data_IF_383027390811
#
_entry.id   IF_383027390811
#
_cell.length_a   1.000
_cell.length_b   1.000
_cell.length_c   1.000
_cell.angle_alpha   90.00
_cell.angle_beta   90.00
_cell.angle_gamma   90.00
#
_symmetry.space_group_name_H-M   'P 1'
#
loop_
_entity.id
_entity.type
_entity.pdbx_description
1 polymer ?
#
# COMPACT_ATOMS: atom_id res chain seq x y z
N UNK A 1 2.98 9.34 -9.99
CA UNK A 1 2.10 8.54 -9.03
C UNK A 1 2.38 6.90 -8.86
N UNK A 2 2.29 6.42 -9.95
CA UNK A 2 2.96 4.79 -9.47
C UNK A 2 3.91 4.60 -9.53
N UNK A 3 5.25 5.03 -9.74
CA UNK A 3 6.34 4.91 -8.99
C UNK A 3 6.60 5.37 -7.77
N UNK A 4 6.54 6.72 -7.52
CA UNK A 4 6.09 6.63 -6.08
C UNK A 4 5.24 6.01 -5.20
N UNK A 5 4.02 5.24 -5.53
CA UNK A 5 3.49 4.24 -4.73
C UNK A 5 4.59 2.85 -4.46
N UNK A 6 5.23 2.31 -5.57
CA UNK A 6 6.09 1.79 -5.68
C UNK A 6 6.99 1.96 -4.88
N UNK A 7 7.83 2.80 -4.74
CA UNK A 7 9.24 3.12 -3.86
C UNK A 7 8.46 3.31 -2.56
N UNK A 8 7.28 3.81 -2.25
CA UNK A 8 6.65 4.02 -0.83
C UNK A 8 6.62 2.26 -0.38
N UNK A 9 6.12 1.42 -1.12
CA UNK A 9 5.83 0.06 -0.54
C UNK A 9 7.16 -1.06 -0.43
N UNK A 10 8.02 -0.49 -1.32
CA UNK A 10 9.31 -1.25 -1.04
C UNK A 10 9.58 -0.85 0.38
N UNK A 11 9.48 0.56 0.62
CA UNK A 11 10.05 1.24 1.88
C UNK A 11 9.03 0.37 2.90
N UNK A 12 7.79 0.34 2.85
CA UNK A 12 7.10 -0.51 3.56
C UNK A 12 7.60 -1.90 3.88
N UNK A 13 7.65 -2.57 3.22
CA UNK A 13 8.12 -3.75 3.09
C UNK A 13 9.21 -4.38 4.05
N UNK A 14 10.46 -3.09 3.26
CA UNK A 14 11.58 -3.39 4.02
C UNK A 14 11.77 -2.52 5.23
N UNK A 15 10.68 -1.99 5.47
CA UNK A 15 10.99 -0.79 6.66
C UNK A 15 10.83 -1.17 7.81
N UNK A 16 11.65 -0.88 9.10
CA UNK A 16 11.84 -1.58 10.42
C UNK A 16 10.96 -0.79 10.87
N UNK A 17 11.32 0.41 10.84
CA UNK A 17 10.32 1.39 11.62
C UNK A 17 8.40 1.41 11.23
N UNK A 18 7.71 -0.39 12.02
CA UNK A 18 6.83 -0.05 11.55
C UNK A 18 6.21 0.49 13.04
N UNK A 19 6.54 -0.11 14.23
CA UNK A 19 6.01 0.38 15.26
C UNK A 19 7.61 -0.18 16.54
N UNK A 20 7.16 1.11 17.50
CA UNK A 20 8.11 1.46 18.01
C UNK A 20 7.86 2.21 19.24
N UNK A 21 8.18 1.08 20.43
CA UNK A 21 8.12 1.62 21.94
C UNK A 21 8.80 3.05 22.10
N UNK A 22 8.23 3.53 23.05
CA UNK A 22 8.09 5.07 23.83
C UNK A 22 10.05 4.98 24.35
N UNK A 23 9.89 3.96 24.81
CA UNK A 23 11.45 4.09 25.39
C UNK A 23 12.57 4.09 23.79
N UNK A 24 12.35 3.46 23.13
CA UNK A 24 13.19 3.74 21.91
C UNK A 24 13.54 2.35 21.88
N UNK A 25 13.85 0.94 23.19
CA UNK A 25 14.34 0.05 23.11
C UNK A 25 14.27 -1.69 22.24
N UNK A 26 12.39 -1.58 22.02
CA UNK A 26 11.84 -2.06 21.14
C UNK A 26 11.68 -1.70 19.77
N UNK A 27 11.94 -2.41 18.32
CA UNK A 27 11.16 -1.82 17.41
C UNK A 27 10.99 -3.20 16.11
N UNK A 28 9.72 -2.89 15.64
CA UNK A 28 9.02 -4.19 15.32
C UNK A 28 8.81 -3.28 13.69
N UNK A 29 9.09 -4.41 12.90
CA UNK A 29 8.80 -4.68 11.22
C UNK A 29 7.48 -5.63 11.10
N UNK A 30 7.47 -5.41 9.67
CA UNK A 30 6.47 -6.37 9.36
C UNK A 30 6.94 -7.78 9.58
N UNK A 31 8.39 -8.22 9.62
CA UNK A 31 8.94 -9.36 9.68
C UNK A 31 9.76 -10.10 10.85
N UNK A 32 9.94 -8.74 11.45
CA UNK A 32 10.61 -9.00 12.74
C UNK A 32 10.31 -7.85 14.31
N UNK A 33 10.46 -8.96 15.52
CA UNK A 33 10.29 -8.02 16.39
C UNK A 33 11.61 -8.33 17.10
N UNK A 34 12.57 -6.85 17.56
CA UNK A 34 13.73 -6.86 18.16
C UNK A 34 13.56 -6.29 19.19
N UNK A 35 14.15 -6.30 20.15
CA UNK A 35 14.56 -5.93 21.21
C UNK A 35 15.67 -5.19 21.87
N UNK A 36 16.31 -4.28 21.04
CA UNK A 36 17.59 -3.82 21.49
C UNK A 36 17.70 -2.74 20.31
N UNK A 37 18.10 -1.35 20.92
CA UNK A 37 18.82 -0.35 20.22
C UNK A 37 19.90 -0.19 19.72
N UNK A 38 20.59 -1.32 19.11
CA UNK A 38 21.68 -1.60 18.03
C UNK A 38 21.29 -1.55 16.79
N UNK A 39 21.10 -0.64 16.14
CA UNK A 39 21.07 -0.96 14.59
C UNK A 39 21.81 -2.07 13.51
N UNK A 40 21.50 -3.34 13.97
CA UNK A 40 22.12 -4.66 13.14
C UNK A 40 20.86 -4.78 12.37
N UNK A 41 21.12 -5.68 11.59
CA UNK A 41 20.82 -6.44 10.30
C UNK A 41 19.25 -7.01 10.42
N UNK A 42 18.78 -6.72 11.85
CA UNK A 42 17.72 -7.65 12.68
C UNK A 42 17.47 -9.02 11.81
N UNK A 43 18.51 -9.77 11.74
CA UNK A 43 18.05 -11.06 11.92
C UNK A 43 17.80 -11.78 13.36
N UNK A 44 17.91 -13.31 12.71
CA UNK A 44 17.23 -13.62 13.97
C UNK A 44 18.86 -14.02 14.91
N UNK A 45 20.07 -13.51 14.19
CA UNK A 45 21.04 -13.72 14.93
C UNK A 45 21.35 -12.84 15.80
N UNK A 46 20.58 -11.66 15.99
CA UNK A 46 20.67 -10.40 16.41
C UNK A 46 19.45 -10.75 17.70
N UNK A 47 18.84 -11.61 17.96
CA UNK A 47 17.92 -11.91 19.02
C UNK A 47 16.16 -11.36 18.44
N UNK A 48 16.18 -11.05 17.04
CA UNK A 48 15.29 -10.73 17.07
C UNK A 48 13.75 -12.04 16.96
N UNK A 49 12.54 -11.94 17.14
CA UNK A 49 11.78 -12.44 17.00
C UNK A 49 10.96 -12.44 15.85
N UNK A 50 10.60 -13.60 14.81
CA UNK A 50 9.97 -13.52 13.49
C UNK A 50 8.57 -13.58 13.80
N UNK A 51 7.93 -12.55 13.44
CA UNK A 51 6.19 -12.17 13.01
C UNK A 51 6.05 -13.29 12.02
N UNK A 52 6.45 -14.22 11.12
CA UNK A 52 6.24 -14.91 10.46
C UNK A 52 5.98 -16.26 11.23
N UNK A 53 6.12 -16.59 12.55
CA UNK A 53 5.78 -17.48 13.25
C UNK A 53 4.33 -17.73 13.53
N UNK A 54 3.55 -16.77 13.42
CA UNK A 54 2.53 -16.00 13.50
C UNK A 54 1.40 -16.10 12.39
N UNK A 55 0.25 -16.59 12.25
CA UNK A 55 -0.72 -17.09 11.39
C UNK A 55 -0.93 -15.37 10.78
N UNK A 56 -1.26 -14.55 11.34
CA UNK A 56 -1.73 -13.09 11.04
C UNK A 56 -0.54 -12.45 10.56
N UNK A 57 0.76 -13.04 11.37
CA UNK A 57 2.06 -12.34 10.25
C UNK A 57 2.01 -12.50 9.66
N UNK A 58 2.33 -14.11 8.62
CA UNK A 58 2.06 -14.48 7.11
C UNK A 58 0.91 -13.83 6.70
N UNK A 59 -0.27 -13.87 7.33
CA UNK A 59 -1.38 -13.05 6.31
C UNK A 59 -1.85 -11.73 6.16
N UNK A 60 -0.62 -10.54 7.04
CA UNK A 60 -0.46 -9.60 6.77
C UNK A 60 0.62 -9.32 5.74
N UNK A 61 1.79 -9.99 5.95
CA UNK A 61 2.96 -9.90 5.24
C UNK A 61 2.55 -10.33 3.36
N UNK A 62 1.71 -11.59 3.56
CA UNK A 62 1.07 -11.60 2.56
C UNK A 62 0.42 -11.17 1.69
N UNK A 63 -0.45 -10.40 2.07
CA UNK A 63 -1.76 -9.65 1.26
C UNK A 63 -0.60 -8.10 1.32
N UNK A 64 -0.01 -7.60 1.73
CA UNK A 64 1.00 -6.38 1.60
C UNK A 64 1.80 -7.07 0.33
N UNK A 65 2.47 -8.45 -0.04
CA UNK A 65 3.41 -8.46 -0.97
C UNK A 65 2.21 -8.87 -2.02
N UNK A 66 1.10 -9.39 -2.24
CA UNK A 66 0.34 -9.98 -2.92
C UNK A 66 0.06 -7.97 -3.90
N UNK A 67 -0.35 -7.21 -2.74
CA UNK A 67 -0.69 -5.70 -3.46
C UNK A 67 0.66 -5.18 -3.70
N UNK A 68 1.50 -5.13 -3.66
CA UNK A 68 2.53 -4.97 -4.45
C UNK A 68 2.98 -5.47 -6.21
N UNK A 69 2.96 -6.98 -6.06
CA UNK A 69 2.87 -7.33 -7.27
C UNK A 69 1.59 -7.04 -8.19
N UNK A 70 0.80 -6.72 -7.59
CA UNK A 70 -0.40 -6.27 -8.65
C UNK A 70 -0.06 -4.93 -9.09
N UNK A 71 0.37 -4.16 -8.03
CA UNK A 71 0.90 -2.62 -8.12
C UNK A 71 2.10 -2.86 -9.73
N UNK A 72 2.68 -3.73 -9.46
CA UNK A 72 3.79 -3.57 -10.50
C UNK A 72 3.56 -4.14 -11.69
N UNK A 73 2.59 -5.42 -11.65
CA UNK A 73 1.81 -5.90 -12.90
C UNK A 73 1.68 -4.51 -13.67
N UNK A 74 0.30 -3.28 -12.53
CA UNK A 74 -0.29 -2.23 -13.37
C UNK A 74 0.51 -1.50 -13.90
N UNK A 75 1.65 -1.15 -13.22
CA UNK A 75 2.58 -0.32 -13.43
C UNK A 75 3.40 -0.34 -15.25
N UNK A 76 3.25 -2.01 -14.93
CA UNK A 76 3.89 -2.38 -16.48
C UNK A 76 2.84 -2.35 -17.47
N UNK A 77 1.43 -2.78 -17.30
CA UNK A 77 0.65 -2.32 -18.33
C UNK A 77 0.49 -1.01 -18.52
N UNK A 78 0.44 0.18 -17.43
CA UNK A 78 0.14 1.24 -17.77
C UNK A 78 1.20 1.86 -18.60
N UNK A 79 2.17 1.73 -19.11
CA UNK A 79 2.73 1.71 -20.22
C UNK A 79 2.54 1.29 -21.55
N UNK A 80 2.34 0.32 -21.56
CA UNK A 80 1.83 -0.34 -23.08
C UNK A 80 0.53 0.22 -23.59
N UNK A 81 -0.43 0.45 -22.21
CA UNK A 81 -1.26 1.30 -22.51
C UNK A 81 -1.34 2.94 -23.43
N UNK A 82 -0.72 3.40 -22.43
CA UNK A 82 0.10 4.77 -22.94
C UNK A 82 0.55 4.87 -24.67
N UNK A 83 1.01 3.44 -25.33
CA UNK A 83 1.63 3.60 -26.73
C UNK A 83 0.52 3.68 -27.74
N UNK A 84 -0.34 3.26 -27.56
CA UNK A 84 -1.72 2.62 -28.53
C UNK A 84 -2.86 3.84 -27.90
N UNK A 85 -3.56 4.01 -29.20
CA UNK A 85 -4.58 4.64 -29.36
C UNK A 85 -5.70 4.02 -28.95
N UNK A 86 -5.85 2.67 -28.95
CA UNK A 86 -7.21 1.93 -28.81
C UNK A 86 -6.95 0.72 -27.57
N UNK A 87 -6.41 1.87 -26.16
CA UNK A 87 -6.12 0.84 -25.17
C UNK A 87 -7.32 1.50 -24.38
N UNK A 88 -7.96 2.31 -24.56
CA UNK A 88 -8.42 3.01 -23.30
C UNK A 88 -9.37 2.05 -22.31
N UNK A 89 -9.64 1.04 -22.87
CA UNK A 89 -10.93 -0.21 -22.42
C UNK A 89 -9.94 -1.10 -21.29
N UNK A 90 -8.96 -0.94 -21.47
CA UNK A 90 -7.60 -1.82 -20.67
C UNK A 90 -7.42 -0.91 -19.76
N UNK A 91 -7.48 0.52 -19.88
CA UNK A 91 -7.45 1.66 -18.62
C UNK A 91 -8.39 1.32 -17.45
N UNK A 92 -9.81 1.14 -18.11
CA UNK A 92 -10.68 0.56 -16.71
C UNK A 92 -10.15 -0.65 -16.05
N UNK A 93 -9.69 -1.57 -16.74
CA UNK A 93 -8.91 -2.70 -16.46
C UNK A 93 -8.01 -2.45 -14.94
N UNK A 94 -7.25 -1.84 -15.74
CA UNK A 94 -6.15 -1.37 -14.70
C UNK A 94 -6.15 -0.69 -13.80
N UNK A 95 -6.94 0.01 -13.60
CA UNK A 95 -7.72 0.68 -12.61
C UNK A 95 -8.39 -0.52 -11.74
N UNK A 96 -9.57 -0.92 -11.76
CA UNK A 96 -9.90 -2.24 -11.03
C UNK A 96 -8.99 -2.76 -10.37
N UNK A 97 -7.75 -2.94 -10.76
CA UNK A 97 -6.56 -4.01 -10.59
C UNK A 97 -5.84 -3.60 -9.57
N UNK A 98 -5.86 -2.31 -9.83
CA UNK A 98 -5.24 -1.09 -8.48
C UNK A 98 -6.43 -1.06 -7.31
N UNK A 99 -7.67 -0.74 -7.60
CA UNK A 99 -8.25 -0.80 -6.98
C UNK A 99 -8.36 -2.24 -5.73
N UNK A 100 -8.27 -3.54 -6.57
CA UNK A 100 -8.18 -4.56 -6.02
C UNK A 100 -6.69 -4.55 -5.15
N UNK A 101 -5.97 -4.28 -5.72
CA UNK A 101 -4.20 -3.77 -4.81
C UNK A 101 -4.25 -3.01 -3.76
N UNK A 102 -4.92 -2.11 -3.54
CA UNK A 102 -5.49 -1.16 -2.73
C UNK A 102 -6.11 -1.68 -1.10
N UNK A 103 -7.56 -2.56 -1.89
CA UNK A 103 -7.79 -3.36 -0.92
C UNK A 103 -6.51 -4.22 0.36
N UNK A 104 -6.27 -4.88 -0.65
CA UNK A 104 -5.08 -5.62 0.00
C UNK A 104 -4.32 -5.33 0.83
N UNK A 105 -3.53 -3.73 0.22
CA UNK A 105 -2.72 -3.38 0.83
C UNK A 105 -3.71 -2.64 2.31
N UNK A 106 -4.86 -2.09 2.45
CA UNK A 106 -5.48 -2.19 3.46
C UNK A 106 -5.90 -2.56 4.59
N UNK A 107 -6.30 -4.02 3.76
CA UNK A 107 -5.99 -5.42 4.79
C UNK A 107 -5.26 -5.74 5.92
N UNK A 108 -3.70 -5.82 5.13
CA UNK A 108 -3.09 -5.66 5.78
C UNK A 108 -2.50 -4.90 6.52
N UNK A 109 -2.46 -3.60 6.60
CA UNK A 109 -2.30 -2.26 6.85
C UNK A 109 -3.42 -2.79 8.49
N UNK A 110 -4.73 -2.78 8.34
CA UNK A 110 -5.27 -2.95 9.56
C UNK A 110 -4.80 -4.35 10.00
N UNK A 111 -4.73 -5.05 10.02
CA UNK A 111 -4.86 -6.87 10.43
C UNK A 111 -3.27 -6.44 11.08
N UNK A 112 -2.18 -5.88 10.75
CA UNK A 112 -1.61 -5.56 11.25
C UNK A 112 -1.47 -4.85 12.92
N UNK A 113 -2.07 -4.07 13.19
CA UNK A 113 -1.72 -3.02 14.36
C UNK A 113 -2.92 -3.96 15.30
N UNK A 114 -3.89 -4.12 14.55
CA UNK A 114 -5.25 -5.25 15.44
C UNK A 114 -4.66 -6.34 16.04
N UNK A 115 -4.06 -7.24 15.64
CA UNK A 115 -3.23 -8.40 15.71
C UNK A 115 -2.57 -8.46 16.69
N UNK A 116 -1.25 -7.52 16.48
CA UNK A 116 -0.43 -6.78 17.23
C UNK A 116 -0.83 -6.64 18.76
N UNK A 117 -1.50 -6.00 19.00
CA UNK A 117 -2.01 -5.34 20.21
C UNK A 117 -2.44 -6.44 20.98
N UNK A 118 -3.28 -7.38 20.26
CA UNK A 118 -4.08 -8.69 20.61
C UNK A 118 -3.01 -10.05 21.36
N UNK A 119 -1.76 -10.28 20.31
CA UNK A 119 -1.14 -10.87 20.65
C UNK A 119 -0.35 -10.65 22.02
N UNK A 120 0.05 -8.78 21.64
CA UNK A 120 1.31 -9.37 22.80
C UNK A 120 0.80 -8.07 23.90
N UNK A 121 -0.87 -8.17 24.16
CA UNK A 121 -1.41 -7.87 24.85
C UNK A 121 -0.94 -5.67 25.44
N UNK A 122 -0.84 -5.36 24.57
CA UNK A 122 -0.57 -3.89 24.51
C UNK A 122 -0.96 -3.46 25.69
N UNK A 123 -2.19 -4.07 25.70
CA UNK A 123 -3.31 -2.78 26.96
C UNK A 123 -2.76 -3.28 28.38
N UNK A 124 -2.35 -4.53 28.13
CA UNK A 124 -2.08 -5.07 29.71
C UNK A 124 -0.19 -4.04 30.36
N UNK A 125 0.14 -3.88 29.48
CA UNK A 125 1.72 -3.32 29.56
C UNK A 125 1.49 -1.59 29.45
N UNK A 126 0.84 -0.61 30.77
CA UNK A 126 0.94 0.89 31.11
C UNK A 126 1.90 1.25 31.01
N UNK A 127 3.00 0.81 31.22
CA UNK A 127 4.44 1.21 31.54
C UNK A 127 5.16 1.97 30.06
N UNK A 128 4.76 0.97 28.87
CA UNK A 128 5.74 1.41 27.77
C UNK A 128 4.22 1.73 26.71
N UNK A 129 4.45 2.75 25.89
CA UNK A 129 3.73 2.92 24.69
C UNK A 129 3.90 2.99 23.52
N UNK A 130 3.44 2.34 22.57
CA UNK A 130 3.73 1.66 21.33
C UNK A 130 3.39 2.72 19.91
N UNK A 131 4.23 3.57 19.46
CA UNK A 131 4.38 4.48 18.57
C UNK A 131 4.10 4.28 17.17
N UNK A 132 3.10 4.35 16.03
CA UNK A 132 3.75 3.46 14.55
C UNK A 132 4.61 4.68 14.45
N UNK A 133 5.87 4.01 13.93
CA UNK A 133 6.90 5.08 13.08
C UNK A 133 6.77 5.01 11.43
N UNK A 134 7.72 5.57 10.51
CA UNK A 134 7.99 6.26 9.63
C UNK A 134 7.28 5.18 8.32
N UNK A 135 7.91 3.63 8.77
CA UNK A 135 7.34 2.95 7.64
C UNK A 135 6.17 2.30 7.70
N UNK A 136 5.43 2.45 8.92
CA UNK A 136 3.89 2.01 8.78
C UNK A 136 3.31 3.46 8.13
N UNK A 137 3.46 4.67 8.00
CA UNK A 137 2.76 6.04 7.17
C UNK A 137 3.36 5.69 6.11
N UNK A 138 4.35 5.66 5.42
CA UNK A 138 4.59 4.61 4.18
C UNK A 138 3.55 4.11 3.42
N UNK A 139 3.48 2.54 4.21
CA UNK A 139 2.76 1.52 3.52
C UNK A 139 1.17 2.33 3.44
N UNK A 140 0.65 3.11 4.40
CA UNK A 140 -0.43 4.17 3.81
C UNK A 140 -0.41 4.99 3.53
N UNK A 141 0.88 5.82 2.77
CA UNK A 141 0.68 6.99 1.87
C UNK A 141 0.44 6.16 0.40
N UNK A 142 1.53 5.21 0.18
CA UNK A 142 1.51 4.40 -0.53
C UNK A 142 -0.24 3.85 -1.22
N UNK A 143 -1.13 3.68 -0.33
CA UNK A 143 -2.38 2.99 -0.17
C UNK A 143 -3.20 4.16 -0.80
N UNK A 144 -3.02 5.39 -0.31
CA UNK A 144 -3.67 6.77 -0.26
C UNK A 144 -3.19 6.87 -2.17
N UNK A 145 -2.36 6.98 -2.29
CA UNK A 145 -1.41 6.91 -4.16
C UNK A 145 -2.13 6.28 -4.57
N UNK A 146 -2.72 4.55 -4.54
CA UNK A 146 -3.13 3.67 -4.97
C UNK A 146 -4.61 3.81 -5.61
N UNK A 147 -5.19 4.33 -4.45
CA UNK A 147 -6.44 4.86 -4.65
C UNK A 147 -7.06 5.88 -5.60
N UNK A 148 -5.92 6.85 -5.75
CA UNK A 148 -6.17 8.09 -6.43
C UNK A 148 -5.73 7.97 -7.53
N UNK A 149 -4.43 6.57 -8.04
CA UNK A 149 -4.85 6.38 -9.58
C UNK A 149 -5.73 5.32 -10.15
N UNK A 150 -6.42 4.53 -9.29
CA UNK A 150 -7.39 3.83 -9.50
C UNK A 150 -8.70 4.56 -9.74
N UNK A 151 -9.24 5.16 -9.23
CA UNK A 151 -10.05 5.92 -9.55
C UNK A 151 -9.93 7.00 -10.71
N UNK A 152 -8.83 7.68 -10.78
CA UNK A 152 -8.30 8.42 -12.19
C UNK A 152 -8.20 7.42 -13.30
N UNK A 153 -7.61 6.38 -13.61
CA UNK A 153 -7.72 5.10 -14.47
C UNK A 153 -8.93 4.59 -14.68
N UNK A 154 -10.20 4.54 -13.61
CA UNK A 154 -11.34 4.17 -14.22
C UNK A 154 -12.36 5.08 -14.67
N UNK A 155 -11.58 6.89 -14.10
CA UNK A 155 -12.99 7.46 -14.64
C UNK A 155 -12.23 8.15 -16.05
N UNK A 156 -10.75 8.05 -16.42
CA UNK A 156 -10.42 9.21 -17.34
C UNK A 156 -10.85 8.26 -18.80
N UNK A 157 -11.59 7.21 -19.12
CA UNK A 157 -12.12 6.94 -20.28
C UNK A 157 -13.66 7.28 -20.63
N UNK A 158 -14.21 7.65 -19.54
CA UNK A 158 -15.54 8.75 -19.90
C UNK A 158 -14.96 10.24 -20.11
N UNK A 159 -14.02 10.47 -20.25
CA UNK A 159 -13.36 11.97 -20.64
C UNK A 159 -12.90 12.00 -21.26
N UNK A 160 -12.52 10.96 -22.37
CA UNK A 160 -11.50 10.66 -23.72
C UNK A 160 -12.26 11.72 -25.13
N UNK A 161 -13.35 11.40 -25.60
CA UNK A 161 -13.90 11.96 -26.01
C UNK A 161 -13.74 13.26 -26.28
N UNK A 162 -14.05 14.17 -24.95
CA UNK A 162 -13.84 15.63 -24.64
C UNK A 162 -12.00 16.38 -24.87
N UNK A 163 -11.49 14.86 -25.04
CA UNK A 163 -9.83 15.28 -24.71
C UNK A 163 -9.33 14.73 -25.78
N UNK A 164 -9.49 13.84 -26.84
CA UNK A 164 -9.40 13.70 -27.97
C UNK A 164 -10.36 14.82 -28.85
N UNK A 165 -10.71 15.92 -28.93
CA UNK A 165 -11.64 16.89 -29.61
C UNK A 165 -12.70 16.38 -30.46
N UNK A 166 -13.52 15.05 -30.23
CA UNK A 166 -14.20 14.64 -31.08
C UNK A 166 -15.18 14.45 -30.84
N UNK A 167 -15.24 14.99 -29.52
CA UNK A 167 -16.51 15.98 -29.12
C UNK A 167 -17.38 16.11 -29.96
N UNK A 168 -18.66 15.36 -30.38
CA UNK A 168 -20.03 16.35 -31.08
C UNK A 168 -20.71 17.67 -30.15
N UNK A 169 -20.34 18.92 -31.23
CA UNK A 169 -20.29 19.67 -30.45
C UNK A 169 -22.42 19.53 -30.08
N UNK A 170 -22.42 19.91 -28.98
CA UNK A 170 -23.19 19.51 -27.75
C UNK A 170 -24.23 20.90 -28.32
N UNK A 171 -25.51 20.85 -29.44
CA UNK A 171 -26.44 21.81 -29.96
C UNK A 171 -26.97 22.12 -28.46
N UNK A 172 -27.17 22.94 -28.10
CA UNK A 172 -28.15 23.91 -26.87
C UNK A 172 -29.48 24.18 -28.03
N UNK A 173 -30.24 23.75 -28.28
CA UNK A 173 -31.51 23.78 -28.52
C UNK A 173 -31.97 24.81 -27.36
N UNK A 174 -31.87 25.79 -27.89
CA UNK A 174 -32.78 27.26 -27.33
C UNK A 174 -33.86 27.09 -28.09
N UNK A 175 -34.89 26.81 -27.31
CA UNK A 175 -36.18 26.47 -28.24
C UNK A 175 -37.14 27.99 -27.22
N UNK A 176 -36.94 29.36 -28.40
CA UNK A 176 -37.48 30.44 -28.04
C UNK A 176 -38.89 30.09 -27.92
#
# INVERSE_FOLDING_TARGET
MLLSAIAFDIIALAGRGWLQSSDHIQTSSLWWRCFHEGGGSGSYDDGCQSLMEYAWGRAAAAMLFCGFIILVICFILSFFALCGPQMLVFLRVIGGLLALAAVFQIISLVIYPVKYTQTFNLHANLAITYIYNWAYGFGWAATIILIGCAFFFCCLPNYEDDLLGNAKPRYFYTSA
#
